data_IF_783425814464
#
_entry.id   IF_783425814464
#
_cell.length_a   1.000
_cell.length_b   1.000
_cell.length_c   1.000
_cell.angle_alpha   90.00
_cell.angle_beta   90.00
_cell.angle_gamma   90.00
#
_symmetry.space_group_name_H-M   'P 1'
#
loop_
_entity.id
_entity.type
_entity.pdbx_description
1 polymer ?
#
# COMPACT_ATOMS: atom_id res chain seq x y z
N UNK A 1 21.90 21.90 19.61
CA UNK A 1 21.28 20.98 18.87
C UNK A 1 20.06 20.90 17.76
N UNK A 2 20.30 21.61 16.67
CA UNK A 2 19.00 21.93 15.70
C UNK A 2 17.87 20.85 15.34
N UNK A 3 16.85 21.30 16.45
CA UNK A 3 15.71 19.94 15.36
C UNK A 3 15.63 20.49 13.84
N UNK A 4 15.71 19.26 13.81
CA UNK A 4 15.42 19.61 12.02
C UNK A 4 14.18 19.46 11.92
N UNK A 5 13.55 20.37 10.95
CA UNK A 5 12.00 20.81 10.96
C UNK A 5 11.28 19.59 10.37
N UNK A 6 10.60 18.44 11.07
CA UNK A 6 9.75 17.50 10.97
C UNK A 6 9.29 17.75 9.82
N UNK A 7 9.70 16.84 8.49
CA UNK A 7 9.27 17.04 7.43
C UNK A 7 8.01 16.19 7.47
N UNK A 8 6.64 17.60 7.11
CA UNK A 8 5.60 17.26 6.94
C UNK A 8 5.38 15.50 6.77
N UNK A 9 4.84 14.74 7.77
CA UNK A 9 4.33 13.43 7.14
C UNK A 9 3.63 13.20 5.86
N UNK A 10 4.49 12.34 5.22
CA UNK A 10 4.18 12.70 3.41
C UNK A 10 2.90 11.85 3.42
N UNK A 11 1.59 11.17 4.25
CA UNK A 11 1.01 10.22 3.97
C UNK A 11 0.09 11.72 3.96
N UNK A 12 0.17 13.01 4.58
CA UNK A 12 -0.27 14.23 4.62
C UNK A 12 -0.49 15.03 3.68
N UNK A 13 0.20 14.31 2.39
CA UNK A 13 0.03 15.27 1.22
C UNK A 13 -1.08 14.33 0.30
N UNK A 14 -1.59 13.44 1.00
CA UNK A 14 -2.53 12.52 -0.38
C UNK A 14 -4.17 12.47 0.75
N UNK A 15 -3.97 12.50 2.50
CA UNK A 15 -4.86 12.94 3.00
C UNK A 15 -4.33 13.97 4.17
N UNK A 16 -5.58 14.91 4.26
CA UNK A 16 -5.67 16.49 4.86
C UNK A 16 -4.87 16.10 5.67
N UNK A 17 -4.31 16.80 6.33
CA UNK A 17 -3.07 17.00 7.35
C UNK A 17 -3.85 16.66 8.87
N UNK A 18 -5.28 17.60 8.80
CA UNK A 18 -6.13 17.26 10.10
C UNK A 18 -6.21 16.15 10.52
N UNK A 19 -6.63 15.75 9.44
CA UNK A 19 -7.28 13.66 9.26
C UNK A 19 -6.36 13.03 9.76
N UNK A 20 -4.94 13.29 10.25
CA UNK A 20 -3.68 11.92 9.60
C UNK A 20 -3.55 11.94 11.53
N UNK A 21 -3.61 10.72 11.94
CA UNK A 21 -3.36 10.39 13.07
C UNK A 21 -2.37 9.15 13.62
N UNK A 22 -2.00 9.70 14.72
CA UNK A 22 -0.95 8.18 15.28
C UNK A 22 0.19 7.68 14.42
N UNK A 23 0.70 8.93 13.79
CA UNK A 23 1.95 8.91 12.40
C UNK A 23 3.24 8.03 12.95
N UNK A 24 3.60 7.15 12.42
CA UNK A 24 5.09 6.50 12.27
C UNK A 24 5.80 5.86 11.12
N UNK A 25 7.17 6.34 10.97
CA UNK A 25 7.62 6.44 10.08
C UNK A 25 8.78 6.05 10.37
N UNK A 26 9.43 5.22 9.06
CA UNK A 26 11.05 4.92 8.89
C UNK A 26 11.78 5.62 7.88
N UNK A 27 12.32 6.87 7.96
CA UNK A 27 12.96 7.67 6.98
C UNK A 27 12.29 8.49 5.84
N UNK A 28 12.38 7.64 4.68
CA UNK A 28 11.83 7.52 3.04
C UNK A 28 10.75 6.29 2.90
N UNK A 29 11.00 5.74 3.93
CA UNK A 29 10.43 4.26 2.96
C UNK A 29 9.28 3.73 3.41
N UNK A 30 8.65 3.80 4.41
CA UNK A 30 7.74 3.05 5.47
C UNK A 30 7.07 4.28 6.22
N UNK A 31 5.45 4.21 5.57
CA UNK A 31 4.57 5.35 6.65
C UNK A 31 3.48 4.35 6.88
N UNK A 32 2.81 4.16 7.99
CA UNK A 32 1.94 3.94 8.61
C UNK A 32 0.96 4.78 9.67
N UNK A 33 0.05 5.19 9.50
CA UNK A 33 -0.97 6.03 10.09
C UNK A 33 -2.18 5.74 10.28
N UNK A 34 -3.08 6.48 11.03
CA UNK A 34 -4.84 6.27 10.94
C UNK A 34 -4.95 8.00 10.65
N UNK A 35 -6.42 7.53 9.64
CA UNK A 35 -7.05 8.53 9.47
C UNK A 35 -8.26 8.63 9.52
N UNK A 36 -8.74 10.37 10.67
CA UNK A 36 -10.40 10.06 11.35
C UNK A 36 -10.62 11.83 10.38
N UNK A 37 -11.98 11.36 10.23
CA UNK A 37 -12.56 12.63 9.67
C UNK A 37 -12.84 13.09 8.49
N UNK A 38 -13.58 13.36 7.37
CA UNK A 38 -13.70 14.02 6.78
C UNK A 38 -12.32 15.51 5.80
N UNK A 39 -12.49 14.89 4.81
CA UNK A 39 -11.85 16.44 3.80
C UNK A 39 -12.24 16.07 2.34
N UNK A 40 -12.03 16.75 1.40
CA UNK A 40 -12.10 16.86 -0.08
C UNK A 40 -10.70 17.29 -0.45
N UNK A 41 -10.58 16.62 -1.05
CA UNK A 41 -9.20 17.55 -2.03
C UNK A 41 -8.68 17.26 -3.25
N UNK A 42 -9.20 17.90 -4.29
CA UNK A 42 -8.95 18.68 -5.63
C UNK A 42 -7.84 18.61 -6.25
N UNK A 43 -7.04 18.05 -6.91
CA UNK A 43 -5.72 18.43 -7.46
C UNK A 43 -5.54 19.40 -8.69
N UNK A 44 -5.06 20.23 -9.01
CA UNK A 44 -5.38 21.12 -10.29
C UNK A 44 -4.69 20.27 -11.38
N UNK A 45 -3.61 19.22 -11.29
CA UNK A 45 -2.92 18.42 -11.87
C UNK A 45 -2.92 17.15 -11.00
N UNK A 46 -3.13 15.79 -12.25
CA UNK A 46 -2.61 14.34 -10.97
C UNK A 46 -1.77 14.35 -10.36
N UNK A 47 -1.85 13.44 -9.09
CA UNK A 47 -0.75 13.17 -8.44
C UNK A 47 -0.20 12.12 -8.25
N UNK A 48 0.79 11.79 -8.67
CA UNK A 48 1.63 10.58 -8.61
C UNK A 48 2.27 9.74 -7.39
N UNK A 49 1.74 9.29 -6.48
CA UNK A 49 3.35 9.42 -5.21
C UNK A 49 3.72 7.98 -5.45
N UNK A 50 5.01 8.12 -5.13
CA UNK A 50 6.18 7.67 -5.32
C UNK A 50 6.10 5.98 -4.46
N UNK A 51 5.22 6.35 -3.78
CA UNK A 51 4.49 5.11 -2.64
C UNK A 51 3.88 4.75 -2.73
N UNK A 52 3.63 2.96 -2.99
CA UNK A 52 2.22 2.00 -2.99
C UNK A 52 1.99 2.20 -1.47
N UNK A 53 0.87 2.84 -1.37
CA UNK A 53 -0.37 3.30 -0.70
C UNK A 53 -1.85 1.84 -0.65
N UNK A 54 -1.53 1.23 0.78
CA UNK A 54 -2.92 0.66 1.45
C UNK A 54 -3.27 0.87 2.20
N UNK A 55 -4.89 1.47 1.81
CA UNK A 55 -6.09 2.26 2.81
C UNK A 55 -7.06 0.58 3.32
N UNK A 56 -6.93 0.97 4.33
CA UNK A 56 -7.84 0.22 4.83
C UNK A 56 -9.38 0.83 5.39
N UNK A 57 -10.32 0.63 4.74
CA UNK A 57 -11.82 1.70 5.03
C UNK A 57 -11.98 0.87 6.78
N UNK A 58 -12.38 1.59 7.63
CA UNK A 58 -13.49 0.70 8.84
C UNK A 58 -14.19 1.42 8.95
N UNK A 59 -14.48 2.90 8.62
CA UNK A 59 -16.18 3.18 8.71
C UNK A 59 -15.96 4.22 7.72
N UNK A 60 -17.63 4.92 7.11
CA UNK A 60 -17.58 5.69 6.37
C UNK A 60 -17.33 5.28 4.89
N UNK A 61 -17.40 6.18 3.75
CA UNK A 61 -17.05 6.63 2.88
C UNK A 61 -15.66 7.18 1.96
N UNK A 62 -15.06 6.32 1.21
CA UNK A 62 -13.88 7.01 0.34
C UNK A 62 -13.91 6.85 -0.81
N UNK A 63 -14.15 8.42 -1.80
CA UNK A 63 -14.53 8.80 -3.15
C UNK A 63 -13.18 9.07 -3.82
N UNK A 64 -12.69 8.01 -4.46
CA UNK A 64 -11.31 8.57 -5.08
C UNK A 64 -11.62 8.68 -6.44
N UNK A 65 -11.01 9.86 -7.83
CA UNK A 65 -10.89 9.72 -8.58
C UNK A 65 -9.42 9.33 -9.12
N UNK A 66 -9.47 8.25 -9.96
CA UNK A 66 -8.25 7.40 -10.54
C UNK A 66 -8.22 7.12 -12.19
N UNK A 67 -7.14 7.79 -12.67
CA UNK A 67 -7.04 7.75 -14.10
C UNK A 67 -8.12 8.04 -14.57
N UNK A 68 -8.81 8.98 -13.92
CA UNK A 68 -10.20 9.61 -14.49
C UNK A 68 -11.44 8.80 -14.73
N UNK A 69 -11.39 8.10 -13.58
CA UNK A 69 -12.18 7.05 -13.16
C UNK A 69 -12.80 7.14 -11.69
N UNK A 70 -14.10 7.01 -11.27
CA UNK A 70 -14.31 7.41 -9.86
C UNK A 70 -14.70 5.96 -9.36
N UNK A 71 -14.00 5.77 -8.16
CA UNK A 71 -14.32 4.55 -7.30
C UNK A 71 -15.28 4.89 -5.85
N UNK A 72 -15.48 4.53 -5.56
CA UNK A 72 -16.28 4.43 -4.08
C UNK A 72 -16.28 3.20 -3.24
N UNK A 73 -15.34 3.69 -2.21
CA UNK A 73 -14.86 2.40 -0.87
C UNK A 73 -15.45 2.60 0.59
N UNK A 74 -16.33 1.29 0.98
CA UNK A 74 -16.95 1.63 1.87
C UNK A 74 -16.58 0.93 3.06
N UNK A 75 -17.05 0.71 3.98
CA UNK A 75 -16.35 -0.07 5.59
C UNK A 75 -16.32 -1.26 5.07
N UNK A 76 -15.02 -1.45 5.79
CA UNK A 76 -14.24 -3.11 5.46
C UNK A 76 -13.98 -3.18 3.99
N UNK A 77 -13.04 -2.41 3.43
CA UNK A 77 -12.92 -2.79 2.01
C UNK A 77 -11.21 -2.00 2.27
N UNK A 78 -10.50 -2.38 1.25
CA UNK A 78 -9.60 -2.22 1.18
C UNK A 78 -9.02 -1.70 0.38
N UNK A 79 -8.01 -0.64 -0.45
CA UNK A 79 -7.71 0.27 -1.22
C UNK A 79 -6.12 -0.07 -1.38
N UNK A 80 -6.04 -0.32 -2.97
CA UNK A 80 -4.45 -0.68 -3.26
C UNK A 80 -3.91 0.02 -4.56
N UNK A 81 -3.16 1.42 -3.98
CA UNK A 81 -2.84 2.97 -5.22
C UNK A 81 -1.50 2.85 -5.36
N UNK A 82 -1.31 1.66 -6.51
CA UNK A 82 -0.10 1.52 -6.86
C UNK A 82 0.49 3.09 -7.45
N UNK A 83 1.89 2.67 -7.27
CA UNK A 83 2.54 4.35 -7.77
C UNK A 83 2.43 4.79 -9.38
N UNK A 84 1.74 4.24 -10.01
CA UNK A 84 1.74 4.61 -11.59
C UNK A 84 0.18 5.03 -11.20
N UNK A 85 -0.67 5.34 -10.54
CA UNK A 85 -1.84 5.51 -10.33
C UNK A 85 -2.09 6.92 -10.33
N UNK A 86 -3.01 7.97 -11.26
CA UNK A 86 -2.76 9.33 -11.33
C UNK A 86 -4.02 9.80 -10.33
N UNK A 87 -4.04 10.34 -9.23
CA UNK A 87 -5.19 10.60 -8.23
C UNK A 87 -5.18 12.14 -8.58
N UNK A 88 -6.65 12.31 -9.10
CA UNK A 88 -6.94 13.43 -9.21
C UNK A 88 -8.15 14.07 -7.89
N UNK A 89 -8.26 13.70 -7.46
CA UNK A 89 -9.72 13.97 -6.55
C UNK A 89 -9.64 12.55 -5.56
N UNK A 90 -9.54 13.58 -4.03
CA UNK A 90 -9.87 12.62 -2.84
C UNK A 90 -10.86 13.08 -2.03
N UNK A 91 -11.87 12.36 -1.56
CA UNK A 91 -13.40 12.80 -0.70
C UNK A 91 -13.63 11.98 0.32
N UNK A 92 -13.92 11.82 1.42
CA UNK A 92 -14.03 11.47 2.34
C UNK A 92 -14.68 12.01 3.42
N UNK A 93 -15.84 11.27 3.90
CA UNK A 93 -17.47 11.97 5.19
C UNK A 93 -15.98 12.04 5.91
N UNK A 94 -17.33 12.43 6.83
CA UNK A 94 -17.10 13.34 8.44
C UNK A 94 -17.04 12.11 9.44
N UNK A 95 -17.56 10.77 9.20
CA UNK A 95 -17.21 9.81 9.77
C UNK A 95 -16.43 8.77 10.00
N UNK A 96 -15.65 9.13 8.42
CA UNK A 96 -15.06 8.26 8.01
C UNK A 96 -13.65 7.99 8.69
N UNK A 97 -13.07 6.27 8.80
CA UNK A 97 -12.13 5.94 9.73
C UNK A 97 -10.81 4.72 8.77
N UNK A 98 -10.00 5.06 8.55
CA UNK A 98 -9.05 3.97 8.07
C UNK A 98 -8.37 4.35 8.54
N UNK A 99 -7.22 3.00 8.14
CA UNK A 99 -5.72 2.86 8.54
C UNK A 99 -5.57 2.78 7.36
N UNK A 100 -3.70 3.26 7.06
CA UNK A 100 -2.89 3.76 5.77
C UNK A 100 -1.80 2.78 6.06
N UNK A 101 -0.79 2.63 4.70
CA UNK A 101 0.71 2.32 4.88
C UNK A 101 0.81 3.14 3.46
N UNK A 102 2.22 3.51 3.70
CA UNK A 102 2.51 4.28 2.20
C UNK A 102 4.05 3.65 2.54
N UNK A 103 4.24 2.59 1.22
CA UNK A 103 5.76 2.23 1.38
C UNK A 103 6.71 2.28 -0.16
N UNK A 104 7.92 3.10 -0.29
CA UNK A 104 8.77 3.31 -1.08
C UNK A 104 8.75 2.06 -1.81
N UNK A 105 8.55 2.05 -3.70
CA UNK A 105 8.16 1.41 -4.31
C UNK A 105 9.89 0.05 -4.17
N UNK A 106 10.55 1.05 -3.76
CA UNK A 106 11.61 0.09 -3.70
C UNK A 106 11.96 -1.12 -2.57
N UNK A 107 11.47 -0.53 -1.47
CA UNK A 107 11.01 -1.42 -0.18
C UNK A 107 10.12 -2.81 -0.77
N UNK A 108 8.82 -2.20 -1.23
CA UNK A 108 7.95 -3.43 -1.97
C UNK A 108 8.65 -4.76 -2.90
N UNK A 109 9.57 -3.64 -4.14
CA UNK A 109 9.94 -4.70 -4.64
C UNK A 109 10.87 -5.69 -4.33
N UNK A 110 12.02 -5.11 -3.31
CA UNK A 110 12.95 -6.04 -2.53
C UNK A 110 11.98 -7.31 -1.76
N UNK A 111 11.00 -6.57 -0.94
CA UNK A 111 10.22 -8.03 -0.11
C UNK A 111 9.70 -9.42 -1.39
N UNK A 112 8.90 -8.25 -2.61
CA UNK A 112 8.62 -9.24 -3.12
C UNK A 112 9.85 -10.06 -4.25
N UNK A 113 10.97 -9.66 -4.08
CA UNK A 113 12.07 -10.41 -5.13
C UNK A 113 12.37 -11.33 -4.10
N UNK A 114 12.97 -11.20 -3.22
CA UNK A 114 13.83 -11.86 -1.90
C UNK A 114 12.85 -12.55 -0.90
N UNK A 115 11.84 -12.47 -0.29
CA UNK A 115 11.34 -13.08 0.25
C UNK A 115 10.16 -13.35 -0.03
N UNK A 116 9.09 -13.34 -1.31
CA UNK A 116 7.28 -13.45 -1.31
C UNK A 116 7.68 -14.66 -2.68
N UNK A 117 7.25 -15.77 -2.33
CA UNK A 117 7.24 -16.61 -3.75
C UNK A 117 5.87 -16.69 -4.25
N UNK A 118 5.18 -15.13 -4.05
CA UNK A 118 3.62 -15.11 -5.10
C UNK A 118 4.02 -15.87 -6.76
N UNK A 119 3.25 -16.12 -7.13
CA UNK A 119 3.11 -16.57 -8.80
C UNK A 119 2.91 -14.96 -9.56
N UNK A 120 3.64 -14.98 -10.55
CA UNK A 120 3.91 -13.64 -11.58
C UNK A 120 2.08 -12.92 -11.64
N UNK A 121 1.48 -14.36 -11.97
CA UNK A 121 0.28 -13.84 -12.51
C UNK A 121 -0.65 -13.53 -11.44
N UNK A 122 -0.40 -13.71 -10.19
CA UNK A 122 -0.96 -13.41 -8.94
C UNK A 122 -0.53 -12.34 -8.74
N UNK A 123 0.83 -11.30 -8.28
CA UNK A 123 1.27 -10.65 -8.30
C UNK A 123 0.68 -9.59 -9.50
N UNK A 124 0.88 -9.80 -10.98
CA UNK A 124 0.25 -9.08 -12.02
C UNK A 124 -1.36 -8.73 -11.71
N UNK A 125 -2.14 -9.93 -11.04
CA UNK A 125 -3.50 -9.33 -10.87
C UNK A 125 -3.50 -8.10 -9.62
N UNK A 126 -2.79 -8.28 -8.50
CA UNK A 126 -2.82 -7.87 -6.99
C UNK A 126 -2.05 -6.00 -7.70
N UNK A 127 -1.15 -6.03 -8.61
CA UNK A 127 -0.71 -4.68 -9.15
C UNK A 127 -1.70 -3.62 -10.19
N UNK A 128 -3.00 -4.55 -10.67
CA UNK A 128 -3.95 -3.84 -11.65
C UNK A 128 -5.01 -3.78 -11.07
N UNK A 129 -5.43 -4.28 -9.40
CA UNK A 129 -6.34 -4.02 -9.10
C UNK A 129 -6.17 -3.04 -7.85
N UNK A 130 -7.50 -2.16 -7.81
CA UNK A 130 -7.06 -0.40 -6.60
C UNK A 130 -8.14 -1.21 -5.65
N UNK A 131 -8.61 -2.62 -5.73
CA UNK A 131 -8.69 -3.18 -4.42
C UNK A 131 -10.38 -2.56 -4.96
N UNK A 132 -11.15 -2.85 -3.31
CA UNK A 132 -12.29 -2.41 -2.92
C UNK A 132 -13.43 -3.74 -2.73
N UNK A 133 -12.93 -4.87 -3.23
CA UNK A 133 -13.72 -6.40 -2.31
C UNK A 133 -13.90 -6.16 -0.64
N UNK A 134 -15.02 -6.22 -0.12
CA UNK A 134 -15.24 -6.36 1.26
C UNK A 134 -14.73 -7.62 1.71
N UNK A 135 -14.16 -7.18 2.89
CA UNK A 135 -13.44 -8.09 3.45
C UNK A 135 -14.24 -8.48 4.06
N UNK A 136 -13.38 -9.95 4.79
CA UNK A 136 -14.37 -10.27 6.21
C UNK A 136 -14.30 -10.04 7.47
N UNK A 137 -15.08 -9.61 8.27
CA UNK A 137 -14.39 -8.97 9.41
C UNK A 137 -13.37 -9.25 10.45
N UNK A 138 -12.71 -10.24 10.17
CA UNK A 138 -11.89 -11.05 11.15
C UNK A 138 -10.71 -10.73 10.04
N UNK A 139 -11.05 -10.80 9.06
CA UNK A 139 -9.90 -10.04 7.93
C UNK A 139 -9.56 -8.70 8.10
N UNK A 140 -10.17 -7.60 8.49
CA UNK A 140 -10.03 -6.39 8.49
C UNK A 140 -9.73 -6.38 10.45
N UNK A 141 -10.03 -7.34 11.20
CA UNK A 141 -9.12 -7.20 12.39
C UNK A 141 -8.00 -7.79 12.36
N UNK A 142 -7.26 -9.26 12.09
CA UNK A 142 -6.27 -8.96 11.88
C UNK A 142 -5.52 -8.70 11.07
N UNK A 143 -5.92 -7.22 9.98
CA UNK A 143 -5.13 -6.20 8.96
C UNK A 143 -4.59 -5.42 10.27
N UNK A 144 -5.78 -4.89 10.90
CA UNK A 144 -5.58 -4.27 12.00
C UNK A 144 -5.14 -3.84 12.94
N UNK A 145 -4.70 -5.30 13.60
CA UNK A 145 -3.82 -5.65 14.24
C UNK A 145 -2.17 -5.51 13.52
N UNK A 146 -1.88 -5.65 12.19
CA UNK A 146 -0.79 -5.69 11.91
C UNK A 146 -0.42 -4.26 11.61
N UNK A 147 -0.95 -3.50 10.85
CA UNK A 147 -1.05 -1.93 11.17
C UNK A 147 -0.53 -1.40 12.22
N UNK A 148 -1.34 -1.40 13.32
CA UNK A 148 -1.25 -1.03 14.60
C UNK A 148 0.30 -1.47 15.24
N UNK A 149 0.47 -2.96 15.12
CA UNK A 149 1.68 -3.42 15.50
C UNK A 149 3.17 -2.59 14.62
N UNK A 150 2.78 -2.04 12.76
CA UNK A 150 3.94 -1.87 12.24
C UNK A 150 3.70 -0.17 13.20
N UNK A 151 2.56 0.63 13.09
CA UNK A 151 2.64 1.71 13.67
C UNK A 151 3.66 1.62 15.02
N UNK A 152 3.57 1.10 15.95
CA UNK A 152 3.98 0.90 17.24
C UNK A 152 5.56 1.09 17.11
N UNK A 153 5.45 -0.65 16.10
CA UNK A 153 7.55 -0.43 16.04
C UNK A 153 8.21 0.91 15.37
N UNK A 154 7.29 1.68 14.01
CA UNK A 154 7.93 2.87 13.43
C UNK A 154 8.14 3.66 14.74
N UNK A 155 7.09 3.92 15.48
CA UNK A 155 7.42 4.96 16.77
C UNK A 155 7.99 4.99 18.05
N UNK A 156 8.67 3.21 17.99
CA UNK A 156 9.97 2.91 19.00
C UNK A 156 10.99 3.07 19.03
N UNK A 157 11.57 4.58 18.77
CA UNK A 157 12.78 4.51 18.35
C UNK A 157 13.64 4.00 19.83
N UNK A 158 13.44 3.13 20.79
CA UNK A 158 14.28 2.83 21.79
C UNK A 158 14.81 1.49 21.29
N UNK A 159 13.94 1.18 20.47
CA UNK A 159 14.67 -0.63 20.23
C UNK A 159 15.69 -0.79 19.13
N UNK A 160 16.93 -1.44 20.04
CA UNK A 160 18.16 -1.37 19.13
C UNK A 160 17.78 -1.96 17.54
N UNK A 161 17.12 -3.04 17.28
CA UNK A 161 16.60 -3.59 16.01
C UNK A 161 15.41 -2.77 15.29
N UNK A 162 15.40 -1.33 15.50
CA UNK A 162 13.72 -0.65 15.53
C UNK A 162 13.59 -0.58 13.82
N UNK A 163 14.53 -0.84 12.63
CA UNK A 163 14.40 -0.72 11.50
C UNK A 163 14.01 -2.67 11.08
N UNK A 164 14.92 -3.10 11.45
CA UNK A 164 14.34 -4.84 11.19
C UNK A 164 12.93 -5.31 11.81
N UNK A 165 12.84 -4.69 13.13
CA UNK A 165 11.65 -5.21 13.61
C UNK A 165 10.46 -4.55 12.63
N UNK A 166 10.68 -2.94 12.21
CA UNK A 166 9.67 -2.39 10.93
C UNK A 166 9.14 -3.41 9.90
N UNK A 167 10.21 -3.91 9.56
CA UNK A 167 10.65 -4.48 8.14
C UNK A 167 9.99 -5.96 8.14
N UNK A 168 10.01 -6.71 9.40
CA UNK A 168 9.42 -7.31 9.65
C UNK A 168 7.43 -7.47 10.04
N UNK A 169 7.79 -6.65 10.71
CA UNK A 169 5.78 -6.27 10.70
C UNK A 169 5.38 -5.69 9.67
N UNK A 170 5.82 -5.20 8.80
CA UNK A 170 5.35 -4.94 7.28
C UNK A 170 5.34 -6.38 6.55
N UNK A 171 6.26 -6.91 6.58
CA UNK A 171 6.53 -8.17 5.96
C UNK A 171 5.20 -9.44 6.15
N UNK A 172 4.94 -9.28 7.20
CA UNK A 172 4.10 -9.74 8.14
C UNK A 172 2.53 -9.53 7.47
N UNK A 173 2.33 -8.10 7.29
CA UNK A 173 0.88 -7.46 6.61
C UNK A 173 0.78 -7.84 5.35
N UNK A 174 1.84 -7.50 4.51
CA UNK A 174 1.81 -8.18 3.00
C UNK A 174 2.06 -9.76 3.27
N UNK A 175 2.07 -10.57 4.31
CA UNK A 175 1.97 -11.51 3.58
C UNK A 175 0.49 -11.83 3.96
N UNK A 176 -0.22 -11.41 4.98
CA UNK A 176 -1.49 -11.45 5.55
C UNK A 176 -2.49 -10.74 4.30
N UNK A 177 -2.27 -10.24 3.64
CA UNK A 177 -2.94 -9.52 2.58
C UNK A 177 -2.84 -10.54 1.28
N UNK A 178 -1.84 -11.14 1.39
CA UNK A 178 -1.08 -11.90 -0.32
C UNK A 178 -2.03 -13.21 0.04
N UNK A 179 -2.70 -13.60 1.55
CA UNK A 179 -3.32 -14.60 1.75
C UNK A 179 -3.97 -14.57 1.44
N UNK A 180 -4.80 -13.36 2.09
CA UNK A 180 -6.57 -13.13 1.89
C UNK A 180 -6.96 -13.00 0.36
N UNK A 181 -5.92 -12.08 -0.22
CA UNK A 181 -6.03 -12.42 -2.09
C UNK A 181 -5.97 -13.36 -2.62
N UNK A 182 -5.19 -14.09 -2.40
CA UNK A 182 -4.94 -15.41 -2.71
C UNK A 182 -6.47 -16.60 -2.85
N UNK A 183 -7.05 -16.50 -1.58
CA UNK A 183 -8.43 -17.20 -1.62
C UNK A 183 -9.37 -16.68 -2.28
N UNK A 184 -9.29 -15.57 -2.98
CA UNK A 184 -10.09 -14.91 -3.89
C UNK A 184 -9.89 -14.98 -5.24
N UNK A 185 -8.30 -14.81 -5.42
CA UNK A 185 -8.24 -14.33 -6.67
C UNK A 185 -7.22 -15.70 -7.76
N UNK A 186 -6.49 -16.51 -6.11
CA UNK A 186 -5.47 -17.58 -6.69
C UNK A 186 -6.20 -18.77 -7.47
N UNK A 187 -7.55 -18.79 -7.59
CA UNK A 187 -8.26 -20.34 -7.90
C UNK A 187 -7.51 -19.89 -9.50
N UNK A 188 -6.92 -21.04 -9.68
CA UNK A 188 -6.99 -21.76 -11.20
C UNK A 188 -5.46 -20.95 -11.67
N UNK A 189 -4.57 -20.48 -10.76
CA UNK A 189 -3.44 -20.31 -10.53
C UNK A 189 -2.41 -21.56 -10.06
N UNK A 190 -1.53 -21.72 -10.82
CA UNK A 190 -0.56 -22.38 -10.32
C UNK A 190 0.31 -22.15 -9.27
N UNK A 191 0.47 -23.03 -8.07
CA UNK A 191 1.23 -22.35 -7.17
C UNK A 191 2.44 -22.63 -7.11
N UNK A 192 3.04 -23.82 -8.03
CA UNK A 192 3.83 -23.70 -8.46
C UNK A 192 4.48 -23.83 -10.29
N UNK A 193 4.99 -23.27 -10.67
CA UNK A 193 5.28 -22.99 -12.36
C UNK A 193 6.97 -24.01 -12.35
N UNK A 194 7.01 -24.81 -13.04
CA UNK A 194 8.43 -25.72 -13.38
C UNK A 194 9.46 -24.41 -13.78
N UNK A 195 8.73 -23.70 -14.75
CA UNK A 195 9.35 -22.63 -15.67
C UNK A 195 8.96 -21.24 -14.89
N UNK A 196 9.38 -20.75 -14.09
CA UNK A 196 8.99 -19.66 -13.41
C UNK A 196 10.19 -18.90 -13.62
N UNK A 197 11.75 -19.29 -13.66
CA UNK A 197 12.20 -18.48 -13.83
C UNK A 197 12.76 -18.07 -15.03
N UNK A 198 12.47 -19.08 -16.20
CA UNK A 198 12.40 -18.81 -17.70
C UNK A 198 11.47 -17.69 -17.93
N UNK A 199 10.03 -18.00 -17.63
CA UNK A 199 9.23 -16.73 -18.05
C UNK A 199 9.31 -15.42 -17.37
N UNK A 200 10.60 -15.52 -15.89
CA UNK A 200 10.94 -14.08 -15.52
C UNK A 200 11.98 -13.88 -16.20
N UNK A 201 12.81 -14.34 -16.63
CA UNK A 201 14.33 -14.01 -17.65
C UNK A 201 13.74 -13.46 -18.75
N UNK A 202 12.49 -14.10 -19.28
CA UNK A 202 11.91 -13.93 -20.80
C UNK A 202 11.42 -12.45 -21.08
N UNK A 203 10.73 -12.16 -19.24
CA UNK A 203 10.10 -11.08 -19.98
C UNK A 203 11.11 -9.89 -19.34
N UNK A 204 11.87 -10.11 -18.32
CA UNK A 204 13.16 -9.44 -18.22
C UNK A 204 13.94 -8.89 -19.49
N UNK A 205 14.56 -9.84 -20.38
CA UNK A 205 14.76 -9.72 -21.12
C UNK A 205 14.32 -8.30 -22.16
N UNK A 206 12.69 -8.76 -22.19
CA UNK A 206 11.74 -8.23 -23.28
C UNK A 206 11.80 -6.58 -22.96
N UNK A 207 12.06 -6.58 -21.50
CA UNK A 207 11.80 -5.57 -21.06
C UNK A 207 12.90 -4.42 -21.17
N UNK A 208 13.90 -5.19 -21.20
CA UNK A 208 15.30 -4.64 -21.69
C UNK A 208 15.49 -4.29 -22.70
N UNK A 209 14.73 -5.22 -23.74
CA UNK A 209 14.94 -4.58 -25.31
C UNK A 209 14.21 -3.56 -25.13
N UNK A 210 12.51 -3.17 -24.66
CA UNK A 210 12.01 -2.38 -25.03
C UNK A 210 12.77 -0.82 -24.68
N UNK A 211 13.09 -1.28 -23.05
CA UNK A 211 13.53 0.28 -22.96
C UNK A 211 15.33 0.49 -23.85
N UNK A 212 15.81 -0.05 -24.25
CA UNK A 212 16.98 0.15 -25.20
C UNK A 212 16.02 0.30 -26.70
N UNK A 213 15.60 0.65 -27.07
CA UNK A 213 14.87 0.85 -28.48
C UNK A 213 13.73 2.09 -28.05
N UNK A 214 13.12 2.55 -27.27
CA UNK A 214 12.62 3.76 -27.07
C UNK A 214 13.31 5.03 -26.44
N UNK A 215 14.84 4.68 -26.71
CA UNK A 215 15.77 6.10 -26.58
C UNK A 215 16.17 6.20 -28.44
#
# INVERSE_FOLDING_TARGET
MSEKPIRKARPAIIFGQKCVKNVGYIDDYIFACEIVGGDHITYSKPRRTKYHLVILVLDGTLRIIINGNEHIFTKNTYVNLPTWADIYEIEYDDDFKAMTTATDKAVVEDIFRNRNPLPPDFRMKLNHSYGGDILAEDDVKRLCKDIRNLIEALNDKKHHFAEELCYSYFYILITDMADMMWERYGKGIPTKHPDMRRSESIIKEFVGLLQKHIE
#
